data_IF_569861230339
#
_entry.id   IF_569861230339
#
_cell.length_a   1.000
_cell.length_b   1.000
_cell.length_c   1.000
_cell.angle_alpha   90.00
_cell.angle_beta   90.00
_cell.angle_gamma   90.00
#
_symmetry.space_group_name_H-M   'P 1'
#
loop_
_entity.id
_entity.type
_entity.pdbx_description
1 polymer ?
2 non-polymer ?
3 non-polymer ?
#
# COMPACT_ATOMS: atom_id res chain seq x y z
N UNK A 1 15.42 -7.25 -0.66
CA UNK A 1 14.32 -7.31 -1.61
C UNK A 1 13.10 -6.51 -1.13
N UNK A 2 12.37 -5.87 -2.08
CA UNK A 2 11.19 -5.08 -1.72
C UNK A 2 10.04 -5.97 -1.24
N UNK A 3 9.52 -5.67 -0.05
CA UNK A 3 8.48 -6.46 0.58
C UNK A 3 7.14 -5.85 0.28
N UNK A 4 6.08 -6.40 0.87
CA UNK A 4 4.81 -5.69 0.84
C UNK A 4 4.27 -5.47 2.25
N UNK A 5 3.77 -4.28 2.54
CA UNK A 5 3.28 -4.00 3.87
C UNK A 5 1.79 -4.16 3.91
N UNK A 6 1.35 -4.97 4.87
CA UNK A 6 -0.06 -5.19 5.15
C UNK A 6 -0.40 -4.52 6.46
N UNK A 7 -1.52 -3.80 6.48
CA UNK A 7 -1.88 -2.90 7.58
C UNK A 7 -3.41 -2.81 7.74
N UNK A 8 -3.97 -3.60 8.65
CA UNK A 8 -5.42 -3.71 8.81
C UNK A 8 -5.78 -3.82 10.29
N UNK A 9 -6.91 -3.25 10.70
CA UNK A 9 -7.29 -3.28 12.10
C UNK A 9 -7.45 -4.72 12.59
N UNK A 10 -8.33 -5.48 11.94
CA UNK A 10 -8.59 -6.88 12.28
C UNK A 10 -7.45 -7.83 11.85
N UNK A 11 -6.72 -8.39 12.82
CA UNK A 11 -5.51 -9.23 12.65
C UNK A 11 -5.80 -10.54 11.95
N UNK A 12 -7.08 -10.77 11.67
CA UNK A 12 -7.49 -11.96 10.96
C UNK A 12 -7.48 -11.72 9.44
N UNK A 13 -7.39 -10.46 9.03
CA UNK A 13 -7.31 -10.14 7.61
C UNK A 13 -5.87 -9.97 7.16
N UNK A 14 -5.02 -9.56 8.09
CA UNK A 14 -3.59 -9.60 7.84
C UNK A 14 -3.25 -11.06 7.62
N UNK A 15 -3.76 -11.90 8.52
CA UNK A 15 -3.62 -13.34 8.42
C UNK A 15 -3.98 -13.78 7.02
N UNK A 16 -5.17 -13.40 6.58
CA UNK A 16 -5.64 -13.75 5.24
C UNK A 16 -4.78 -13.15 4.13
N UNK A 17 -4.71 -11.83 4.10
CA UNK A 17 -3.98 -11.20 3.05
C UNK A 17 -2.61 -11.82 2.90
N UNK A 18 -1.98 -12.18 4.01
CA UNK A 18 -0.66 -12.79 3.94
C UNK A 18 -0.77 -14.09 3.18
N UNK A 19 -1.77 -14.89 3.53
CA UNK A 19 -1.98 -16.23 2.97
C UNK A 19 -2.12 -16.14 1.46
N UNK A 20 -2.60 -15.00 1.00
CA UNK A 20 -2.78 -14.77 -0.42
C UNK A 20 -1.47 -14.30 -1.08
N UNK A 21 -0.61 -13.63 -0.32
CA UNK A 21 0.53 -12.95 -0.92
C UNK A 21 1.87 -13.56 -0.55
N UNK A 22 1.89 -14.32 0.54
CA UNK A 22 3.17 -14.76 1.14
C UNK A 22 4.00 -15.51 0.11
N UNK A 23 3.32 -16.38 -0.66
CA UNK A 23 3.94 -17.14 -1.73
C UNK A 23 4.65 -16.28 -2.81
N UNK A 24 4.46 -14.96 -2.82
CA UNK A 24 4.98 -14.15 -3.92
C UNK A 24 5.78 -12.96 -3.46
N UNK A 25 5.49 -12.50 -2.25
CA UNK A 25 6.20 -11.36 -1.70
C UNK A 25 6.77 -11.69 -0.32
N UNK A 26 7.57 -10.77 0.19
CA UNK A 26 7.96 -10.73 1.59
C UNK A 26 6.89 -9.91 2.23
N UNK A 27 6.05 -10.57 3.00
CA UNK A 27 4.93 -9.87 3.61
C UNK A 27 5.35 -9.33 4.96
N UNK A 28 5.04 -8.07 5.19
CA UNK A 28 5.20 -7.46 6.49
C UNK A 28 3.82 -7.08 6.95
N UNK A 29 3.55 -7.28 8.22
CA UNK A 29 2.21 -7.05 8.69
C UNK A 29 2.22 -6.13 9.90
N UNK A 30 1.20 -5.28 9.95
CA UNK A 30 1.04 -4.26 10.98
C UNK A 30 -0.43 -4.06 11.34
N UNK A 31 -0.68 -3.72 12.61
CA UNK A 31 -2.05 -3.62 13.12
C UNK A 31 -2.70 -2.24 13.00
N UNK A 32 -1.93 -1.24 12.57
CA UNK A 32 -2.46 0.10 12.38
C UNK A 32 -1.42 1.16 12.07
N UNK A 33 -1.85 2.41 11.98
CA UNK A 33 -0.98 3.51 11.57
C UNK A 33 0.36 3.55 12.31
N UNK A 34 0.32 3.94 13.58
CA UNK A 34 1.54 4.14 14.36
C UNK A 34 2.39 2.88 14.36
N UNK A 35 1.74 1.74 14.44
CA UNK A 35 2.44 0.48 14.41
C UNK A 35 3.18 0.30 13.08
N UNK A 36 2.55 0.70 11.99
CA UNK A 36 3.08 0.42 10.65
C UNK A 36 4.20 1.35 10.25
N UNK A 37 4.09 2.62 10.61
CA UNK A 37 5.13 3.56 10.23
C UNK A 37 6.46 3.02 10.72
N UNK A 38 6.45 2.52 11.95
CA UNK A 38 7.60 1.87 12.57
C UNK A 38 8.35 0.89 11.67
N UNK A 39 7.64 0.29 10.71
CA UNK A 39 8.24 -0.78 9.91
C UNK A 39 8.88 -0.25 8.64
N UNK A 40 8.34 0.83 8.13
CA UNK A 40 8.84 1.40 6.90
C UNK A 40 10.15 2.09 7.23
N UNK A 41 10.38 2.27 8.53
CA UNK A 41 11.61 2.85 9.03
C UNK A 41 12.77 1.89 8.80
N UNK A 42 12.70 0.72 9.43
CA UNK A 42 13.80 -0.22 9.40
C UNK A 42 13.88 -0.97 8.07
N UNK A 43 12.75 -1.45 7.58
CA UNK A 43 12.70 -2.33 6.42
C UNK A 43 12.23 -1.59 5.18
N UNK A 44 12.50 -2.17 4.02
CA UNK A 44 12.22 -1.51 2.75
C UNK A 44 10.99 -2.09 2.04
N UNK A 45 10.09 -1.21 1.64
CA UNK A 45 8.78 -1.63 1.20
C UNK A 45 8.38 -1.07 -0.15
N UNK A 46 8.04 -1.95 -1.07
CA UNK A 46 7.65 -1.55 -2.40
C UNK A 46 6.13 -1.30 -2.51
N UNK A 47 5.34 -2.04 -1.73
CA UNK A 47 3.88 -1.90 -1.82
C UNK A 47 3.20 -1.96 -0.45
N UNK A 48 2.23 -1.08 -0.21
CA UNK A 48 1.45 -1.14 1.03
C UNK A 48 -0.05 -1.23 0.82
N UNK A 49 -0.71 -2.04 1.65
CA UNK A 49 -2.16 -2.13 1.63
C UNK A 49 -2.77 -1.86 3.03
N UNK A 50 -3.78 -0.99 3.06
CA UNK A 50 -4.34 -0.44 4.29
C UNK A 50 -5.86 -0.47 4.42
N UNK A 51 -6.40 -1.12 5.46
CA UNK A 51 -7.83 -0.97 5.80
C UNK A 51 -8.09 0.53 5.97
N UNK A 52 -9.24 0.96 5.46
CA UNK A 52 -9.69 2.34 5.63
C UNK A 52 -10.31 2.52 7.00
N UNK A 53 -11.22 1.60 7.34
CA UNK A 53 -11.93 1.62 8.61
C UNK A 53 -11.08 1.07 9.75
N UNK A 54 -10.27 1.94 10.36
CA UNK A 54 -9.40 1.53 11.43
C UNK A 54 -9.50 2.46 12.63
N UNK A 55 -9.60 1.88 13.84
CA UNK A 55 -9.67 2.71 15.04
C UNK A 55 -8.53 3.72 15.07
N UNK A 56 -8.85 4.96 15.43
CA UNK A 56 -7.85 5.99 15.52
C UNK A 56 -7.61 6.62 14.18
N UNK A 57 -6.53 6.20 13.51
CA UNK A 57 -6.14 6.80 12.24
C UNK A 57 -6.56 5.97 11.04
N UNK A 58 -7.20 6.63 10.07
CA UNK A 58 -7.66 5.97 8.85
C UNK A 58 -6.58 5.75 7.80
N UNK A 59 -6.76 4.68 7.03
CA UNK A 59 -5.91 4.42 5.89
C UNK A 59 -5.54 5.68 5.15
N UNK A 60 -6.55 6.44 4.71
CA UNK A 60 -6.30 7.64 3.90
C UNK A 60 -5.35 8.61 4.60
N UNK A 61 -5.50 8.71 5.92
CA UNK A 61 -4.61 9.57 6.68
C UNK A 61 -3.22 8.96 6.70
N UNK A 62 -3.08 7.77 7.26
CA UNK A 62 -1.81 7.07 7.22
C UNK A 62 -1.08 7.35 5.90
N UNK A 63 -1.77 7.04 4.82
CA UNK A 63 -1.15 7.07 3.50
C UNK A 63 -0.80 8.46 3.00
N UNK A 64 -1.50 9.49 3.50
CA UNK A 64 -1.11 10.84 3.15
C UNK A 64 0.32 11.09 3.63
N UNK A 65 0.65 10.57 4.80
CA UNK A 65 1.99 10.71 5.36
C UNK A 65 2.98 9.78 4.68
N UNK A 66 2.58 8.53 4.49
CA UNK A 66 3.40 7.58 3.75
C UNK A 66 3.85 8.17 2.42
N UNK A 67 2.89 8.75 1.72
CA UNK A 67 3.13 9.49 0.50
C UNK A 67 4.25 10.50 0.71
N UNK A 68 4.24 11.16 1.86
CA UNK A 68 5.22 12.20 2.13
C UNK A 68 6.58 11.67 2.56
N UNK A 69 6.62 10.65 3.40
CA UNK A 69 7.91 10.20 3.92
C UNK A 69 8.61 9.18 3.01
N UNK A 70 7.85 8.43 2.22
CA UNK A 70 8.44 7.38 1.37
C UNK A 70 7.77 7.27 0.02
N UNK A 71 8.00 8.26 -0.86
CA UNK A 71 7.13 8.46 -2.02
C UNK A 71 7.31 7.38 -3.06
N UNK A 72 8.42 6.65 -2.97
CA UNK A 72 8.72 5.55 -3.88
C UNK A 72 7.80 4.34 -3.72
N UNK A 73 6.81 4.45 -2.85
CA UNK A 73 6.07 3.29 -2.36
C UNK A 73 4.68 3.35 -2.90
N UNK A 74 4.17 2.23 -3.40
CA UNK A 74 2.84 2.22 -4.01
C UNK A 74 1.75 2.00 -2.95
N UNK A 75 0.77 2.91 -2.90
CA UNK A 75 -0.22 2.94 -1.82
C UNK A 75 -1.58 2.40 -2.26
N UNK A 76 -2.17 1.54 -1.42
CA UNK A 76 -3.43 0.90 -1.78
C UNK A 76 -4.37 0.90 -0.62
N UNK A 77 -5.63 1.23 -0.89
CA UNK A 77 -6.70 1.16 0.11
C UNK A 77 -7.61 -0.05 -0.10
N UNK A 78 -8.29 -0.49 0.95
CA UNK A 78 -9.20 -1.64 0.86
C UNK A 78 -10.41 -1.45 1.76
N UNK A 79 -11.60 -1.55 1.16
CA UNK A 79 -12.82 -1.28 1.93
C UNK A 79 -14.00 -2.24 1.68
N UNK A 80 -14.69 -2.58 2.77
CA UNK A 80 -15.96 -3.29 2.72
C UNK A 80 -17.14 -2.32 2.77
N UNK A 81 -16.88 -1.10 3.21
CA UNK A 81 -17.89 -0.04 3.21
C UNK A 81 -17.75 0.83 1.97
N UNK A 82 -17.97 0.24 0.81
CA UNK A 82 -17.65 0.88 -0.46
C UNK A 82 -18.64 1.94 -0.89
N UNK A 83 -19.73 2.09 -0.15
CA UNK A 83 -20.86 2.91 -0.60
C UNK A 83 -20.74 4.40 -0.27
N UNK A 84 -19.75 4.77 0.54
CA UNK A 84 -19.63 6.16 1.02
C UNK A 84 -18.87 7.08 0.05
N UNK A 85 -19.43 8.25 -0.23
CA UNK A 85 -18.83 9.21 -1.15
C UNK A 85 -17.74 10.02 -0.46
N UNK A 86 -18.02 10.44 0.78
CA UNK A 86 -17.05 11.14 1.59
C UNK A 86 -15.71 10.47 1.44
N UNK A 87 -15.70 9.17 1.68
CA UNK A 87 -14.49 8.35 1.55
C UNK A 87 -13.84 8.57 0.19
N UNK A 88 -14.56 8.23 -0.86
CA UNK A 88 -14.03 8.29 -2.21
C UNK A 88 -13.40 9.64 -2.47
N UNK A 89 -14.09 10.69 -2.01
CA UNK A 89 -13.57 12.04 -2.13
C UNK A 89 -12.23 12.13 -1.41
N UNK A 90 -12.21 11.64 -0.18
CA UNK A 90 -10.99 11.54 0.59
C UNK A 90 -9.96 10.73 -0.18
N UNK A 91 -10.37 9.55 -0.62
CA UNK A 91 -9.48 8.70 -1.38
C UNK A 91 -8.93 9.50 -2.55
N UNK A 92 -9.81 10.23 -3.23
CA UNK A 92 -9.48 10.91 -4.47
C UNK A 92 -8.62 12.17 -4.34
N UNK A 93 -8.41 12.60 -3.09
CA UNK A 93 -7.54 13.74 -2.78
C UNK A 93 -6.10 13.25 -2.54
N UNK A 94 -5.99 12.21 -1.72
CA UNK A 94 -4.72 11.49 -1.51
C UNK A 94 -4.20 10.91 -2.82
N UNK A 95 -2.98 10.38 -2.78
CA UNK A 95 -2.37 9.82 -3.99
C UNK A 95 -2.50 8.31 -3.99
N UNK A 96 -3.73 7.84 -4.04
CA UNK A 96 -3.98 6.43 -3.80
C UNK A 96 -4.30 5.72 -5.11
N UNK A 97 -3.46 4.73 -5.42
CA UNK A 97 -3.42 4.17 -6.76
C UNK A 97 -4.54 3.16 -6.98
N UNK A 98 -4.79 2.33 -5.97
CA UNK A 98 -5.77 1.27 -6.09
C UNK A 98 -6.63 1.31 -4.84
N UNK A 99 -7.91 0.98 -4.99
CA UNK A 99 -8.84 0.85 -3.87
C UNK A 99 -9.60 -0.46 -4.10
N UNK A 100 -9.51 -1.40 -3.17
CA UNK A 100 -10.15 -2.67 -3.40
C UNK A 100 -11.35 -2.79 -2.51
N UNK A 101 -12.34 -3.52 -2.98
CA UNK A 101 -13.52 -3.79 -2.17
C UNK A 101 -13.28 -5.12 -1.49
N UNK A 102 -13.82 -5.27 -0.27
CA UNK A 102 -13.83 -6.54 0.43
C UNK A 102 -15.17 -7.20 0.11
N UNK A 103 -15.16 -8.51 -0.19
CA UNK A 103 -14.02 -9.41 -0.04
C UNK A 103 -13.32 -9.60 -1.37
N UNK A 104 -12.41 -10.56 -1.43
CA UNK A 104 -11.49 -10.58 -2.54
C UNK A 104 -10.91 -11.93 -2.83
N UNK A 105 -10.77 -12.20 -4.12
CA UNK A 105 -10.07 -13.39 -4.54
C UNK A 105 -8.59 -13.30 -4.21
N UNK A 106 -8.11 -14.32 -3.51
CA UNK A 106 -6.75 -14.83 -3.31
C UNK A 106 -5.89 -14.61 -4.52
N UNK A 107 -6.54 -14.55 -5.69
CA UNK A 107 -5.82 -14.40 -6.95
C UNK A 107 -6.06 -13.02 -7.57
N UNK A 108 -7.04 -12.29 -7.03
CA UNK A 108 -7.36 -10.95 -7.48
C UNK A 108 -6.58 -9.94 -6.67
N UNK A 109 -6.83 -9.96 -5.35
CA UNK A 109 -6.03 -9.26 -4.35
C UNK A 109 -4.57 -9.57 -4.57
N UNK A 110 -4.25 -10.83 -4.85
CA UNK A 110 -2.89 -11.18 -5.23
C UNK A 110 -2.41 -10.37 -6.42
N UNK A 111 -3.33 -10.01 -7.31
CA UNK A 111 -2.93 -9.41 -8.58
C UNK A 111 -2.74 -7.93 -8.40
N UNK A 112 -3.71 -7.31 -7.74
CA UNK A 112 -3.58 -5.89 -7.45
C UNK A 112 -2.18 -5.70 -6.85
N UNK A 113 -1.70 -6.70 -6.12
CA UNK A 113 -0.36 -6.71 -5.53
C UNK A 113 0.78 -6.76 -6.57
N UNK A 114 0.75 -7.74 -7.46
CA UNK A 114 1.82 -7.92 -8.46
C UNK A 114 1.89 -6.67 -9.32
N UNK A 115 0.72 -6.11 -9.57
CA UNK A 115 0.56 -4.80 -10.19
C UNK A 115 1.42 -3.73 -9.57
N UNK A 116 0.97 -3.30 -8.40
CA UNK A 116 1.71 -2.40 -7.54
C UNK A 116 3.23 -2.62 -7.66
N UNK A 117 3.70 -3.84 -7.48
CA UNK A 117 5.14 -4.07 -7.49
C UNK A 117 5.79 -3.90 -8.86
N UNK A 118 5.05 -4.20 -9.92
CA UNK A 118 5.55 -3.93 -11.26
C UNK A 118 5.58 -2.43 -11.46
N UNK A 119 4.50 -1.80 -11.05
CA UNK A 119 4.39 -0.35 -11.05
C UNK A 119 5.50 0.33 -10.25
N UNK A 120 5.79 -0.23 -9.08
CA UNK A 120 6.75 0.38 -8.18
C UNK A 120 8.06 0.36 -8.89
N UNK A 121 8.24 -0.71 -9.66
CA UNK A 121 9.42 -0.91 -10.48
C UNK A 121 9.55 0.07 -11.63
N UNK A 122 8.49 0.26 -12.41
CA UNK A 122 8.50 1.26 -13.47
C UNK A 122 8.88 2.62 -12.90
N UNK A 123 8.02 3.13 -12.03
CA UNK A 123 8.21 4.41 -11.38
C UNK A 123 9.64 4.60 -10.90
N UNK A 124 10.20 3.58 -10.27
CA UNK A 124 11.53 3.68 -9.68
C UNK A 124 12.67 3.76 -10.73
N UNK A 125 12.57 3.03 -11.84
CA UNK A 125 13.55 3.20 -12.92
C UNK A 125 13.21 4.38 -13.81
N UNK A 126 11.93 4.66 -13.96
CA UNK A 126 11.48 5.85 -14.65
C UNK A 126 12.16 7.08 -14.09
N UNK A 127 12.61 6.99 -12.84
CA UNK A 127 13.24 8.11 -12.17
C UNK A 127 14.75 8.07 -12.38
N UNK A 128 15.30 6.86 -12.26
CA UNK A 128 16.70 6.60 -12.56
C UNK A 128 17.08 7.26 -13.89
N UNK A 129 16.34 6.93 -14.93
CA UNK A 129 16.55 7.53 -16.23
C UNK A 129 16.68 9.05 -16.08
N UNK A 130 15.67 9.68 -15.49
CA UNK A 130 15.67 11.12 -15.27
C UNK A 130 16.96 11.57 -14.60
N UNK A 131 17.07 11.27 -13.30
CA UNK A 131 18.29 11.61 -12.56
C UNK A 131 19.53 11.52 -13.44
N UNK A 132 19.69 10.39 -14.12
CA UNK A 132 20.91 10.12 -14.88
C UNK A 132 20.99 10.89 -16.19
N UNK A 133 19.84 11.26 -16.73
CA UNK A 133 19.82 12.05 -17.93
C UNK A 133 19.91 13.53 -17.60
N UNK A 134 19.80 13.86 -16.31
CA UNK A 134 20.02 15.23 -15.84
C UNK A 134 21.51 15.44 -15.76
N UNK A 135 22.19 14.43 -15.26
CA UNK A 135 23.62 14.49 -15.08
C UNK A 135 24.34 14.45 -16.43
N UNK A 136 23.68 15.01 -17.44
CA UNK A 136 24.26 15.10 -18.78
C UNK A 136 24.21 16.53 -19.29
N UNK A 137 23.01 17.09 -19.36
CA UNK A 137 22.84 18.47 -19.81
C UNK A 137 23.48 19.47 -18.85
#
# INVERSE_FOLDING_TARGET
>A
APAILLVDDEPHSLAAMKLALEDDFDVLTAQGAEAAIAILEEEWVQVIICDQRMPGRTGVDFLTEVRERWPETVRIIITGYTDSASMMAAINDAGIHQFLTKPWHPEQLLSSARNAARMFTLARENERLSLEMRLLERP
#
